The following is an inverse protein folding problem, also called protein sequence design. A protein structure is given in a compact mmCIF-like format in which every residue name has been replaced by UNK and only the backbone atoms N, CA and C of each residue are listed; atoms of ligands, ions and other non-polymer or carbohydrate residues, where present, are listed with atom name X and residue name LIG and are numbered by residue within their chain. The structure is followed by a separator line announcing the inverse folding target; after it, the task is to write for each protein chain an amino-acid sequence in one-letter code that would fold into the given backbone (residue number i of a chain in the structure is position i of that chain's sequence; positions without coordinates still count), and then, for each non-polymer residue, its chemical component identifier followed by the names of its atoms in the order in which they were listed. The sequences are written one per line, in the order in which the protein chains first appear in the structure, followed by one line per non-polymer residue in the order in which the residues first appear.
data_IF_437555637073
#
_entry.id   IF_437555637073
#
_cell.length_a   1.000
_cell.length_b   1.000
_cell.length_c   1.000
_cell.angle_alpha   90.00
_cell.angle_beta   90.00
_cell.angle_gamma   90.00
#
_symmetry.space_group_name_H-M   'P 1'
#
loop_
_entity.id
_entity.type
_entity.pdbx_description
1 polymer ?
#
# COMPACT_ATOMS: atom_id res chain seq x y z
N UNK A 1 6.93 5.43 0.69
CA UNK A 1 5.70 6.94 0.58
C UNK A 1 4.74 6.91 -0.11
N UNK A 2 3.77 7.33 0.29
CA UNK A 2 2.22 7.66 -0.74
C UNK A 2 1.68 8.54 -0.14
N UNK A 3 1.47 9.30 -1.16
CA UNK A 3 0.60 10.24 -1.26
C UNK A 3 -0.56 10.09 -2.40
N UNK A 4 -2.00 10.30 -1.64
CA UNK A 4 -3.42 9.69 -1.83
C UNK A 4 -4.22 10.84 -1.71
N UNK A 5 -5.15 11.25 -3.26
CA UNK A 5 -6.33 12.28 -2.80
C UNK A 5 -7.31 11.57 -2.32
N UNK A 6 -7.89 12.48 -1.51
CA UNK A 6 -9.32 11.52 -0.60
C UNK A 6 -10.46 12.41 -0.47
N UNK A 7 -11.42 12.09 -1.79
CA UNK A 7 -12.66 13.19 -1.80
C UNK A 7 -11.42 14.36 -2.73
N UNK A 8 -12.84 15.53 -2.82
CA UNK A 8 -11.93 17.01 -3.03
C UNK A 8 -11.25 17.64 -2.67
N UNK A 9 -10.94 17.63 -1.02
CA UNK A 9 -10.33 18.69 0.00
C UNK A 9 -9.20 17.98 0.87
N UNK A 10 -9.01 16.70 0.32
CA UNK A 10 -7.72 16.11 1.28
C UNK A 10 -6.72 15.31 0.41
N UNK A 11 -5.59 15.21 1.20
CA UNK A 11 -4.40 14.20 0.60
C UNK A 11 -4.21 13.72 1.88
N UNK A 12 -4.06 12.00 1.42
CA UNK A 12 -3.30 11.69 2.28
C UNK A 12 -1.55 11.03 2.56
N UNK A 13 -1.19 11.08 3.17
CA UNK A 13 0.61 11.00 3.19
C UNK A 13 0.70 9.89 4.10
N UNK A 14 1.29 9.02 3.78
CA UNK A 14 2.05 7.53 4.29
C UNK A 14 2.69 6.45 4.00
N UNK A 15 3.06 5.63 4.46
CA UNK A 15 4.14 4.45 4.29
C UNK A 15 5.71 4.99 4.49
N UNK A 16 5.89 5.72 6.15
CA UNK A 16 7.67 6.43 5.66
C UNK A 16 7.70 5.09 6.37
N UNK A 17 9.37 5.26 6.40
CA UNK A 17 10.43 4.72 6.89
C UNK A 17 11.36 5.02 6.88
N UNK A 18 12.38 4.38 8.34
CA UNK A 18 13.10 5.34 9.11
C UNK A 18 14.63 4.26 8.24
N UNK A 19 15.81 4.97 7.96
CA UNK A 19 17.17 4.57 7.81
C UNK A 19 18.39 4.38 8.94
N UNK A 20 18.23 3.52 9.27
CA UNK A 20 20.04 3.64 10.57
C UNK A 20 20.53 3.91 9.66
N UNK A 21 22.55 4.18 10.39
CA UNK A 21 23.36 4.77 9.52
C UNK A 21 24.28 3.00 8.81
N UNK A 22 24.01 2.38 9.37
CA UNK A 22 23.58 0.90 8.46
C UNK A 22 22.91 0.66 7.09
N UNK A 23 21.92 1.46 7.26
CA UNK A 23 21.37 1.57 5.80
C UNK A 23 20.03 0.11 6.22
N UNK A 24 19.77 -0.18 7.49
CA UNK A 24 18.65 -0.70 7.79
C UNK A 24 17.43 0.09 7.76
N UNK A 25 16.84 -0.75 7.42
CA UNK A 25 15.41 0.15 7.00
C UNK A 25 14.03 -0.54 8.11
N UNK A 26 13.11 0.76 8.74
CA UNK A 26 12.34 0.24 9.38
C UNK A 26 11.48 1.33 9.36
N UNK A 27 9.61 0.23 8.82
CA UNK A 27 8.51 1.03 8.49
C UNK A 27 8.06 2.15 9.34
N UNK A 28 7.50 2.95 9.20
CA UNK A 28 7.43 4.35 10.41
C UNK A 28 5.44 3.93 9.85
N UNK A 29 4.43 3.91 11.06
CA UNK A 29 3.18 3.89 11.08
C UNK A 29 2.42 5.39 10.62
N UNK A 30 3.59 6.71 10.78
CA UNK A 30 2.45 7.82 10.50
C UNK A 30 1.82 7.70 9.60
N UNK A 31 0.85 9.04 9.99
CA UNK A 31 0.14 8.94 8.68
C UNK A 31 -0.35 10.48 8.98
N UNK A 32 -0.39 11.44 7.87
CA UNK A 32 -0.54 12.86 7.95
C UNK A 32 -1.77 13.26 6.93
N UNK A 33 -2.96 14.22 6.98
CA UNK A 33 -3.61 14.02 6.47
C UNK A 33 -3.25 15.80 6.29
N UNK A 34 -3.37 16.13 4.81
CA UNK A 34 -3.66 17.82 4.24
C UNK A 34 -4.67 18.16 3.99
N UNK A 35 -5.18 19.33 5.04
CA UNK A 35 -6.94 19.71 4.51
C UNK A 35 -6.07 20.92 3.29
N UNK A 36 -6.99 20.48 1.77
CA UNK A 36 -6.39 21.58 0.98
C UNK A 36 -7.28 23.06 1.02
N UNK A 37 -8.08 23.51 1.72
CA UNK A 37 -9.08 24.00 2.20
C UNK A 37 -8.19 25.26 3.30
N UNK A 38 -7.61 24.56 4.14
CA UNK A 38 -7.20 25.17 5.59
C UNK A 38 -5.95 25.28 5.30
N UNK A 39 -4.85 24.33 4.16
CA UNK A 39 -3.68 24.90 3.86
C UNK A 39 -2.79 23.95 5.08
N UNK A 40 -3.66 23.06 5.59
CA UNK A 40 -2.79 22.54 7.14
C UNK A 40 -2.47 21.43 7.24
N UNK A 41 -1.38 20.43 7.52
CA UNK A 41 -1.25 19.17 7.72
C UNK A 41 -1.80 19.14 9.03
N UNK A 42 -2.08 17.38 9.49
CA UNK A 42 -2.73 16.99 10.82
C UNK A 42 -1.79 15.47 10.98
N UNK A 43 -1.53 15.29 12.03
CA UNK A 43 -1.20 13.90 12.19
C UNK A 43 -2.35 13.46 12.50
N UNK A 44 -2.94 12.01 11.70
CA UNK A 44 -3.73 10.71 11.95
C UNK A 44 -2.90 9.36 12.70
N UNK A 45 -4.27 8.85 13.28
CA UNK A 45 -3.83 7.65 14.00
C UNK A 45 -2.86 7.08 13.39
N UNK A 46 -1.69 6.51 14.48
CA UNK A 46 -0.40 5.89 13.94
C UNK A 46 -0.90 4.37 13.37
N UNK A 47 -0.94 3.87 12.28
CA UNK A 47 -1.31 2.39 11.95
C UNK A 47 -0.47 1.38 13.06
N UNK A 48 -0.96 0.36 13.60
CA UNK A 48 -0.31 -0.07 14.64
C UNK A 48 0.97 -1.40 14.31
N UNK A 49 0.63 -1.16 13.05
CA UNK A 49 2.21 -2.28 11.91
C UNK A 49 2.31 -1.26 10.80
N UNK A 50 3.11 -0.69 11.43
CA UNK A 50 3.92 0.32 10.04
C UNK A 50 4.49 -0.16 9.03
N UNK A 51 4.26 -0.11 7.57
CA UNK A 51 4.72 -0.48 6.10
C UNK A 51 4.90 0.67 5.33
N UNK A 52 6.21 0.49 5.05
CA UNK A 52 6.24 1.17 3.99
C UNK A 52 6.36 0.43 2.43
N UNK A 53 6.09 1.06 1.30
CA UNK A 53 6.26 0.29 -0.18
C UNK A 53 5.16 -0.53 -0.32
N UNK A 54 3.77 -0.06 0.67
CA UNK A 54 2.61 -0.80 0.85
C UNK A 54 1.48 -0.07 -0.76
N UNK A 55 0.70 -0.81 -0.95
CA UNK A 55 -0.07 -0.94 -2.15
C UNK A 55 -0.94 0.13 -1.37
N UNK A 56 -0.94 1.54 -1.68
CA UNK A 56 -1.60 2.47 -1.49
C UNK A 56 -3.23 2.39 -2.02
N UNK A 57 -4.53 2.64 -1.68
CA UNK A 57 -5.63 2.81 -2.66
C UNK A 57 -6.90 3.75 -1.67
N UNK A 58 -7.38 5.58 -2.24
CA UNK A 58 -8.63 5.40 -1.08
C UNK A 58 -9.55 5.38 -2.00
N UNK A 59 -10.83 5.17 -1.40
CA UNK A 59 -12.20 5.42 -1.27
C UNK A 59 -12.50 6.71 -1.01
N UNK A 60 -12.80 7.64 -1.72
CA UNK A 60 -13.14 8.74 -1.63
C UNK A 60 -14.76 8.81 -1.41
N UNK A 61 -15.57 8.11 -1.65
CA UNK A 61 -17.23 8.29 -1.19
C UNK A 61 -17.54 7.49 0.39
N UNK A 62 -16.76 6.46 0.46
CA UNK A 62 -16.51 5.86 1.71
C UNK A 62 -15.71 6.81 2.80
N UNK A 63 -14.51 7.79 2.35
CA UNK A 63 -13.51 8.19 2.74
C UNK A 63 -12.68 7.28 3.89
N UNK A 64 -12.28 6.13 3.15
CA UNK A 64 -11.47 4.98 3.63
C UNK A 64 -10.32 5.13 2.70
N UNK A 65 -8.94 4.64 3.57
CA UNK A 65 -7.43 4.19 2.58
C UNK A 65 -7.12 3.11 3.25
N UNK A 66 -7.24 2.28 2.07
CA UNK A 66 -6.58 0.85 2.13
C UNK A 66 -5.47 0.77 2.14
N UNK A 67 -4.41 0.15 2.74
CA UNK A 67 -3.41 -0.46 2.66
C UNK A 67 -2.97 -2.04 2.41
N UNK A 68 -2.13 -2.01 1.90
CA UNK A 68 -2.29 -3.58 1.31
C UNK A 68 -0.74 -4.35 1.10
N UNK A 69 -0.41 -5.03 2.32
CA UNK A 69 0.85 -5.85 2.48
C UNK A 69 2.19 -4.17 2.35
N UNK A 70 2.99 -4.55 1.74
CA UNK A 70 4.57 -3.37 2.34
C UNK A 70 5.59 -4.20 3.47
N UNK A 71 6.39 -3.42 2.77
CA UNK A 71 7.85 -3.74 4.10
C UNK A 71 7.54 -3.10 5.12
N UNK A 72 7.72 -4.33 6.25
CA UNK A 72 7.85 -3.69 7.77
C UNK A 72 9.55 -3.25 8.08
N UNK A 73 10.62 -4.27 7.82
CA UNK A 73 11.61 -3.95 8.07
C UNK A 73 12.62 -4.97 7.01
N UNK A 74 13.89 -3.46 6.35
CA UNK A 74 15.18 -4.75 5.50
C UNK A 74 16.43 -4.54 6.48
N UNK A 75 17.49 -5.34 6.25
CA UNK A 75 18.76 -5.11 6.52
C UNK A 75 19.60 -4.60 5.41
N UNK A 76 20.20 -3.77 5.24
CA UNK A 76 21.20 -3.20 4.09
C UNK A 76 20.50 -2.37 2.86
N UNK A 77 19.11 -2.21 3.27
CA UNK A 77 18.43 -1.23 2.02
C UNK A 77 17.12 -1.71 1.55
N UNK A 78 16.41 -0.88 1.15
CA UNK A 78 15.07 -1.52 0.80
C UNK A 78 15.16 -2.17 -0.60
N UNK A 79 16.27 -2.67 -1.44
CA UNK A 79 16.09 -3.51 -2.25
C UNK A 79 16.35 -5.17 -1.90
N UNK A 80 16.46 -5.12 -0.28
CA UNK A 80 16.65 -6.10 0.31
C UNK A 80 15.40 -7.13 0.20
N UNK A 81 15.52 -8.27 0.49
CA UNK A 81 13.75 -8.95 0.62
C UNK A 81 13.20 -8.59 1.84
N UNK A 82 13.74 -8.47 3.00
CA UNK A 82 12.93 -8.01 4.02
C UNK A 82 12.43 -8.82 4.63
N UNK A 83 11.71 -8.34 5.70
CA UNK A 83 9.93 -8.55 6.31
C UNK A 83 8.96 -7.79 5.77
N UNK A 84 8.34 -8.89 4.64
CA UNK A 84 6.65 -8.33 3.97
C UNK A 84 5.68 -8.33 4.60
N UNK A 85 4.73 -7.33 5.20
CA UNK A 85 3.39 -7.75 6.00
C UNK A 85 2.85 -8.37 4.87
N UNK A 86 1.97 -9.34 5.18
CA UNK A 86 0.97 -9.79 4.16
C UNK A 86 -0.07 -9.62 4.80
N UNK A 87 -0.74 -8.79 5.56
CA UNK A 87 -1.35 -7.98 6.04
C UNK A 87 -2.37 -6.98 4.99
N UNK A 88 -3.35 -6.80 4.80
CA UNK A 88 -4.29 -5.00 4.59
C UNK A 88 -5.30 -4.84 6.02
N UNK A 89 -4.73 -3.23 5.82
CA UNK A 89 -5.97 -2.76 6.64
C UNK A 89 -6.43 -1.84 5.90
N UNK A 90 -7.26 -1.03 6.86
CA UNK A 90 -8.38 -0.27 5.89
C UNK A 90 -8.17 0.94 7.44
N UNK A 91 -8.07 2.52 6.80
CA UNK A 91 -7.72 3.60 7.59
C UNK A 91 -9.07 4.06 7.31
N UNK A 92 -10.17 4.58 8.53
CA UNK A 92 -11.35 5.33 8.37
C UNK A 92 -10.56 7.16 8.38
N UNK A 93 -10.77 7.39 7.85
CA UNK A 93 -10.31 8.81 8.04
C UNK A 93 -11.04 9.81 9.11
N UNK A 94 -12.57 9.68 8.77
CA UNK A 94 -13.63 9.92 9.32
C UNK A 94 -13.44 9.80 10.92
N UNK A 95 -13.15 8.57 11.22
CA UNK A 95 -13.34 8.17 12.99
C UNK A 95 -11.75 7.96 13.13
N UNK A 96 -10.78 8.34 12.38
CA UNK A 96 -9.35 8.48 12.41
C UNK A 96 -8.96 7.19 13.37
N UNK A 97 -9.23 6.12 12.77
CA UNK A 97 -8.97 4.56 12.79
C UNK A 97 -8.48 4.16 11.93
N UNK A 98 -7.32 2.63 12.55
CA UNK A 98 -7.02 1.45 11.69
C UNK A 98 -8.41 0.16 11.66
N UNK A 99 -8.08 -0.23 10.59
CA UNK A 99 -9.13 -1.49 10.88
C UNK A 99 -8.60 -3.03 9.87
N UNK A 100 -8.99 -4.17 10.21
CA UNK A 100 -8.21 -4.96 9.73
C UNK A 100 -9.18 -5.53 8.26
N UNK A 101 -8.46 -6.07 7.31
CA UNK A 101 -9.28 -5.55 6.05
C UNK A 101 -10.23 -7.18 5.67
N UNK A 102 -10.12 -8.00 6.80
CA UNK A 102 -10.99 -8.85 7.12
C UNK A 102 -12.11 -8.86 8.08
N UNK A 103 -12.54 -7.76 8.24
CA UNK A 103 -13.52 -7.35 9.63
C UNK A 103 -14.54 -6.93 9.05
N UNK A 104 -14.46 -6.83 7.27
CA UNK A 104 -15.37 -5.71 6.69
C UNK A 104 -16.82 -6.63 6.55
N UNK A 105 -17.47 -6.53 7.63
CA UNK A 105 -18.77 -6.78 8.16
C UNK A 105 -19.07 -5.16 8.26
N UNK A 106 -18.48 -4.52 8.19
CA UNK A 106 -18.93 -2.53 7.69
C UNK A 106 -19.95 -2.37 7.49
N UNK A 107 -21.14 -3.32 8.07
CA UNK A 107 -22.45 -2.19 8.34
C UNK A 107 -22.00 -1.25 9.01
N UNK A 108 -22.03 0.20 9.26
CA UNK A 108 -21.64 1.38 9.80
C UNK A 108 -22.41 1.17 10.64
N UNK A 109 -22.17 0.21 12.35
CA UNK A 109 -22.94 -0.35 13.68
C UNK A 109 -22.54 -1.01 14.89
N UNK A 110 -21.96 -1.82 14.07
CA UNK A 110 -21.58 -2.87 15.55
C UNK A 110 -20.25 -3.52 14.97
N UNK A 111 -19.28 -3.11 15.51
CA UNK A 111 -17.88 -4.29 14.81
C UNK A 111 -18.00 -4.69 16.79
N UNK A 112 -18.23 -5.38 16.82
CA UNK A 112 -17.88 -6.33 18.49
C UNK A 112 -16.98 -6.95 18.01
N UNK A 113 -15.73 -6.76 18.84
CA UNK A 113 -14.56 -7.67 19.01
C UNK A 113 -15.27 -9.04 19.58
N UNK A 114 -15.14 -10.05 18.49
CA UNK A 114 -14.77 -11.53 18.99
C UNK A 114 -13.68 -11.57 18.49
N UNK A 115 -12.82 -12.16 19.40
CA UNK A 115 -11.36 -12.52 19.77
C UNK A 115 -10.98 -14.31 18.84
N UNK A 116 -11.26 -13.95 17.76
CA UNK A 116 -10.52 -14.86 16.50
C UNK A 116 -9.80 -14.58 15.44
N UNK A 117 -8.21 -14.12 15.95
CA UNK A 117 -7.51 -13.73 15.00
C UNK A 117 -7.30 -14.34 13.58
N UNK A 118 -8.61 -13.81 12.64
CA UNK A 118 -8.71 -14.05 10.96
C UNK A 118 -8.04 -12.92 10.57
N UNK A 119 -6.61 -13.33 10.69
CA UNK A 119 -5.82 -12.06 9.98
C UNK A 119 -6.10 -11.57 8.39
N UNK A 120 -6.46 -10.38 8.06
CA UNK A 120 -6.48 -10.04 6.69
C UNK A 120 -5.36 -10.86 5.50
N UNK A 121 -4.70 -11.72 5.56
CA UNK A 121 -3.98 -12.67 4.82
C UNK A 121 -4.68 -11.57 2.69
N UNK A 122 -3.62 -11.12 2.42
CA UNK A 122 -3.96 -11.59 1.09
C UNK A 122 -3.30 -12.82 0.23
N UNK A 123 -3.94 -13.10 -0.64
CA UNK A 123 -3.94 -13.84 -1.36
C UNK A 123 -2.15 -14.57 -1.19
N UNK A 124 -1.83 -15.93 -1.11
CA UNK A 124 -0.63 -16.33 -0.64
C UNK A 124 0.03 -16.88 -2.16
N UNK A 125 -0.16 -16.50 -3.27
CA UNK A 125 0.45 -16.08 -4.82
C UNK A 125 0.64 -15.29 -4.60
N UNK A 126 0.35 -14.09 -3.85
CA UNK A 126 0.75 -12.70 -3.78
C UNK A 126 1.93 -12.28 -3.09
N UNK A 127 3.22 -12.33 -3.99
CA UNK A 127 4.19 -12.17 -2.94
C UNK A 127 4.16 -10.79 -2.48
N UNK A 128 4.44 -9.93 -3.24
CA UNK A 128 4.52 -8.34 -2.84
C UNK A 128 3.77 -7.36 -3.65
N UNK A 129 2.57 -6.80 -3.15
CA UNK A 129 1.63 -5.79 -3.16
C UNK A 129 2.57 -4.77 -3.56
N UNK A 130 2.23 -3.93 -5.03
CA UNK A 130 2.98 -2.76 -5.44
C UNK A 130 2.02 -1.25 -6.15
N UNK A 131 0.88 -1.88 -6.22
CA UNK A 131 0.10 -0.62 -6.09
C UNK A 131 -1.93 -1.16 -6.13
N UNK A 132 -2.11 0.14 -5.92
CA UNK A 132 -4.23 -0.65 -5.59
C UNK A 132 -4.72 0.93 -6.24
N UNK A 133 -5.73 0.49 -6.41
CA UNK A 133 -6.91 1.42 -6.78
C UNK A 133 -8.05 0.93 -6.16
N UNK A 134 -9.16 2.11 -6.21
CA UNK A 134 -10.66 1.41 -5.83
C UNK A 134 -11.40 1.61 -7.30
N UNK A 135 -12.25 0.92 -7.55
CA UNK A 135 -13.45 1.12 -8.41
C UNK A 135 -14.77 0.44 -8.17
N UNK A 136 -15.01 0.67 -8.09
CA UNK A 136 -16.75 0.16 -7.74
C UNK A 136 -16.93 -0.52 -6.52
N UNK A 137 -16.87 0.46 -5.68
CA UNK A 137 -16.43 -0.72 -4.16
C UNK A 137 -15.69 -2.05 -4.12
N UNK A 138 -14.74 -1.93 -5.27
CA UNK A 138 -13.43 -3.39 -5.05
C UNK A 138 -12.31 -2.73 -4.87
N UNK A 139 -11.26 -3.12 -4.88
CA UNK A 139 -10.11 -2.70 -4.27
C UNK A 139 -9.12 -3.37 -5.35
N UNK A 140 -8.53 -2.89 -6.45
CA UNK A 140 -7.76 -3.89 -7.26
C UNK A 140 -6.31 -3.49 -7.02
N UNK A 141 -5.30 -4.86 -6.50
CA UNK A 141 -4.35 -4.88 -6.63
C UNK A 141 -3.78 -5.51 -7.67
N UNK A 142 -1.89 -4.29 -7.75
CA UNK A 142 -1.13 -5.49 -8.72
C UNK A 142 0.08 -5.56 -7.95
N UNK A 143 0.91 -6.37 -8.16
CA UNK A 143 2.06 -7.04 -7.38
C UNK A 143 2.70 -8.04 -8.17
N UNK A 144 3.69 -8.80 -7.30
CA UNK A 144 4.75 -10.04 -8.06
C UNK A 144 4.43 -11.19 -7.46
N UNK A 145 4.20 -12.17 -7.82
CA UNK A 145 4.12 -13.25 -7.17
C UNK A 145 4.99 -13.67 -6.46
N UNK A 146 5.93 -15.01 -5.73
CA UNK A 146 7.38 -15.44 -5.17
C UNK A 146 8.14 -15.59 -5.93
N UNK A 147 7.57 -15.96 -7.76
CA UNK A 147 8.86 -16.19 -8.78
C UNK A 147 9.31 -15.05 -9.54
N UNK A 148 8.34 -13.65 -9.15
CA UNK A 148 8.54 -12.28 -9.62
C UNK A 148 7.86 -11.87 -10.60
N UNK A 149 6.88 -12.99 -11.05
CA UNK A 149 5.61 -13.12 -12.17
C UNK A 149 4.55 -11.85 -11.87
N UNK A 150 4.58 -11.04 -12.79
CA UNK A 150 2.76 -10.19 -12.42
C UNK A 150 1.81 -10.71 -12.07
N UNK A 151 1.49 -10.17 -10.77
CA UNK A 151 -0.29 -10.78 -10.31
C UNK A 151 -1.10 -9.74 -10.33
N UNK A 152 -2.19 -10.12 -10.52
CA UNK A 152 -3.90 -9.45 -10.03
C UNK A 152 -4.76 -9.32 -9.52
N UNK A 153 -4.88 -8.69 -8.34
CA UNK A 153 -6.34 -9.38 -7.88
C UNK A 153 -7.26 -8.60 -7.34
N UNK A 154 -8.27 -8.77 -7.29
CA UNK A 154 -9.83 -8.11 -7.10
C UNK A 154 -10.01 -8.27 -5.61
N UNK A 155 -9.88 -7.48 -4.34
CA UNK A 155 -10.57 -7.52 -3.15
C UNK A 155 -11.82 -7.06 -3.42
N UNK A 156 -12.79 -7.97 -2.55
CA UNK A 156 -14.20 -7.29 -2.65
C UNK A 156 -14.66 -7.22 -1.18
N UNK A 157 -14.66 -6.13 -0.80
CA UNK A 157 -15.10 -5.58 0.31
C UNK A 157 -16.06 -6.00 1.18
N UNK A 158 -17.48 -6.31 0.62
CA UNK A 158 -18.70 -6.72 0.84
C UNK A 158 -18.59 -8.83 1.50
N UNK A 159 -17.64 -9.33 0.59
CA UNK A 159 -17.53 -10.76 1.28
C UNK A 159 -16.15 -11.26 1.82
N UNK A 160 -15.07 -10.20 2.05
CA UNK A 160 -13.64 -10.19 2.15
C UNK A 160 -12.94 -10.95 1.77
N UNK A 161 -13.21 -11.09 0.72
CA UNK A 161 -13.04 -12.01 -0.74
C UNK A 161 -11.91 -11.55 -1.76
N UNK A 162 -10.50 -12.63 -1.91
CA UNK A 162 -9.41 -12.10 -3.22
C UNK A 162 -10.07 -12.81 -4.07
N UNK A 163 -9.96 -12.02 -5.08
CA UNK A 163 -10.04 -12.94 -6.86
C UNK A 163 -9.08 -13.11 -7.38
N UNK A 164 -8.86 -13.59 -8.09
CA UNK A 164 -7.44 -13.70 -9.01
C UNK A 164 -8.00 -12.99 -10.81
N UNK A 165 -7.36 -11.97 -10.86
CA UNK A 165 -7.52 -11.11 -12.36
C UNK A 165 -6.84 -12.04 -13.14
N UNK A 166 -7.23 -13.20 -13.99
CA UNK A 166 -6.16 -13.63 -14.68
C UNK A 166 -7.20 -13.06 -16.38
N UNK A 167 -5.61 -12.81 -16.68
CA UNK A 167 -5.67 -12.11 -18.02
C UNK A 167 -5.77 -13.62 -19.43
N UNK A 168 -7.01 -13.65 -20.32
CA UNK A 168 -7.45 -14.57 -21.26
C UNK A 168 -6.06 -13.69 -21.96
N UNK A 169 -5.76 -14.36 -22.06
CA UNK A 169 -4.45 -14.11 -23.32
C UNK A 169 -5.07 -14.15 -24.47
N UNK A 170 -4.92 -13.09 -25.42
CA UNK A 170 -4.70 -12.36 -26.77
C UNK A 170 -3.28 -12.08 -26.89
N UNK A 171 -2.92 -12.77 -28.48
CA UNK A 171 -1.87 -12.86 -29.23
C UNK A 171 -1.03 -11.65 -29.59
N UNK A 172 -0.90 -10.95 -28.30
CA UNK A 172 -0.12 -9.52 -28.43
C UNK A 172 1.07 -9.89 -27.29
N UNK A 173 2.48 -9.49 -27.82
CA UNK A 173 3.92 -9.34 -27.26
C UNK A 173 3.85 -8.61 -26.19
N UNK A 174 4.07 -8.82 -25.38
CA UNK A 174 4.45 -7.56 -24.20
C UNK A 174 5.30 -6.51 -24.16
N UNK A 175 5.27 -5.51 -24.32
CA UNK A 175 6.34 -4.31 -24.42
C UNK A 175 6.70 -4.14 -22.51
N UNK A 176 7.79 -5.07 -22.81
CA UNK A 176 8.62 -4.78 -21.26
C UNK A 176 9.40 -3.35 -20.90
N UNK A 177 7.82 -2.53 -20.31
CA UNK A 177 8.28 -1.53 -19.88
C UNK A 177 9.13 -1.56 -18.44
N UNK A 178 10.17 -0.72 -18.65
CA UNK A 178 11.13 -1.26 -17.56
C UNK A 178 10.66 -0.08 -16.51
N UNK A 179 10.21 -0.17 -15.03
CA UNK A 179 9.83 1.61 -14.78
C UNK A 179 11.35 1.74 -14.02
N UNK A 180 11.78 2.81 -14.82
CA UNK A 180 13.00 3.42 -13.33
C UNK A 180 12.29 3.71 -12.46
N UNK A 181 13.18 3.70 -11.55
CA UNK A 181 12.78 4.57 -10.00
C UNK A 181 13.74 5.18 -10.08
N UNK A 182 13.26 6.73 -9.98
CA UNK A 182 14.24 7.55 -9.67
C UNK A 182 15.41 7.72 -8.28
N UNK A 183 16.72 7.26 -8.38
CA UNK A 183 17.42 7.18 -7.57
C UNK A 183 19.14 6.68 -8.74
N UNK A 184 19.44 6.91 -9.80
CA UNK A 184 20.54 6.92 -10.40
C UNK A 184 20.81 7.46 -11.05
N UNK A 185 21.24 9.32 -10.49
CA UNK A 185 22.16 10.05 -10.82
C UNK A 185 23.16 10.46 -9.75
N UNK A 186 24.16 9.33 -9.29
CA UNK A 186 25.71 9.57 -8.83
C UNK A 186 26.47 8.62 -10.09
N UNK A 187 27.76 9.73 -10.42
CA UNK A 187 28.81 9.57 -10.85
C UNK A 187 28.68 9.47 -12.33
N UNK A 188 29.10 9.95 -13.18
CA UNK A 188 29.87 10.59 -14.10
C UNK A 188 29.98 11.91 -15.20
N UNK A 189 30.97 12.89 -14.59
CA UNK A 189 31.20 13.69 -15.45
C UNK A 189 32.88 13.31 -15.41
N UNK A 190 33.27 12.66 -16.25
CA UNK A 190 35.00 13.12 -16.26
C UNK A 190 35.07 14.17 -16.78
N UNK A 191 36.57 14.91 -16.93
CA UNK A 191 37.11 16.42 -16.73
C UNK A 191 36.76 16.04 -18.69
N UNK A 192 36.33 17.44 -19.18
CA UNK A 192 36.63 17.89 -20.30
C UNK A 192 37.69 18.75 -20.71
N UNK A 193 38.44 18.38 -21.55
CA UNK A 193 39.92 18.75 -21.68
C UNK A 193 39.65 19.81 -22.97
N UNK A 194 40.12 20.95 -22.57
CA UNK A 194 40.60 22.06 -23.00
C UNK A 194 41.83 22.26 -23.08
#
# INVERSE_FOLDING_TARGET
MALVPLGEDKLIEMGFYDADKQGNVTAVGAVFIYNLYSGKWQQGENMVAGRCLSAIAADSVKVLVYAVGGLIKAHGGLMNKGNISKEAAVYNVEEDKWYPLTSMNLQLGRCRENGASVQGLFPPELGSARSATVWRNKIFVSGHDRHGSAVFYLFEPSSGKWIPIRRRSPSFPFIKGYFYTAAEHSNNVGPVAT
#
